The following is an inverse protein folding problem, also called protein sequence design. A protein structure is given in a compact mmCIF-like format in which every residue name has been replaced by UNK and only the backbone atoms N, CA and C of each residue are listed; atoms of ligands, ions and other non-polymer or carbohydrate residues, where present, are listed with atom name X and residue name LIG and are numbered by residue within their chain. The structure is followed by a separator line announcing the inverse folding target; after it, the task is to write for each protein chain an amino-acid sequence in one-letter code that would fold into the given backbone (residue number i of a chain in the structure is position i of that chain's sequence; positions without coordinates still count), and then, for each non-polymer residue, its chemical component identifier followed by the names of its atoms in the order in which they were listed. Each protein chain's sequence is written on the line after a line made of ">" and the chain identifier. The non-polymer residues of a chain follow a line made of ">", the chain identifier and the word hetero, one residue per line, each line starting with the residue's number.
data_IF_434678256445
#
_entry.id   IF_434678256445
#
_cell.length_a   1.000
_cell.length_b   1.000
_cell.length_c   1.000
_cell.angle_alpha   90.00
_cell.angle_beta   90.00
_cell.angle_gamma   90.00
#
_symmetry.space_group_name_H-M   'P 1'
#
loop_
_entity.id
_entity.type
_entity.pdbx_description
1 polymer ?
#
# COMPACT_ATOMS: atom_id res chain seq x y z
N UNK A 1 14.37 7.33 9.58
CA UNK A 1 14.76 7.63 7.93
C UNK A 1 15.89 6.53 7.20
N UNK A 2 16.45 6.22 7.93
CA UNK A 2 17.44 4.56 7.72
C UNK A 2 16.43 3.54 7.54
N UNK A 3 15.55 3.40 8.32
CA UNK A 3 14.72 1.82 8.24
C UNK A 3 14.13 2.31 6.89
N UNK A 4 13.70 3.14 6.01
CA UNK A 4 12.79 3.44 5.05
C UNK A 4 13.60 3.62 3.48
N UNK A 5 14.66 3.53 3.71
CA UNK A 5 15.83 3.83 2.89
C UNK A 5 16.17 2.18 2.42
N UNK A 6 16.45 1.23 3.71
CA UNK A 6 16.83 0.19 3.26
C UNK A 6 15.73 -0.75 3.28
N UNK A 7 14.38 -0.47 3.73
CA UNK A 7 13.23 -1.29 2.82
C UNK A 7 13.13 -0.87 1.49
N UNK A 8 12.67 0.20 1.14
CA UNK A 8 12.67 0.70 0.10
C UNK A 8 14.15 -0.13 -1.23
N UNK A 9 15.40 -0.05 -0.76
CA UNK A 9 16.50 -1.01 -1.45
C UNK A 9 15.92 -2.22 -1.82
N UNK A 10 15.47 -3.09 -0.48
CA UNK A 10 15.00 -4.56 -0.49
C UNK A 10 13.65 -4.93 -1.47
N UNK A 11 12.64 -3.83 -1.54
CA UNK A 11 11.96 -3.67 -2.50
C UNK A 11 12.14 -3.70 -3.98
N UNK A 12 13.27 -2.83 -3.98
CA UNK A 12 13.55 -2.67 -5.63
C UNK A 12 14.22 -3.96 -6.07
N UNK A 13 15.16 -4.17 -4.97
CA UNK A 13 16.31 -5.37 -5.53
C UNK A 13 15.04 -6.70 -5.95
N UNK A 14 14.08 -6.85 -5.14
CA UNK A 14 13.00 -7.90 -4.98
C UNK A 14 13.80 -9.05 -4.32
N UNK A 15 13.79 -8.72 -3.45
CA UNK A 15 14.26 -9.03 -1.76
C UNK A 15 12.92 -9.32 -0.90
N UNK A 16 11.70 -8.61 -1.05
CA UNK A 16 10.73 -8.41 -0.40
C UNK A 16 9.72 -9.59 -1.23
N UNK A 17 9.40 -10.49 -0.46
CA UNK A 17 8.62 -11.75 -1.16
C UNK A 17 6.94 -11.35 -1.61
N UNK A 18 6.52 -11.51 -2.47
CA UNK A 18 5.16 -11.41 -3.17
C UNK A 18 4.10 -11.01 -2.19
N UNK A 19 3.90 -11.85 -1.25
CA UNK A 19 2.52 -12.27 0.12
C UNK A 19 2.68 -11.21 0.59
N UNK A 20 4.08 -10.07 0.54
CA UNK A 20 4.10 -8.93 1.44
C UNK A 20 3.10 -7.87 0.67
N UNK A 21 2.93 -7.86 -0.59
CA UNK A 21 2.30 -7.22 -1.41
C UNK A 21 0.87 -7.28 -1.31
N UNK A 22 0.62 -8.28 -1.02
CA UNK A 22 -0.86 -8.53 -1.40
C UNK A 22 -1.57 -7.66 -0.45
N UNK A 23 -2.62 -7.05 -1.26
CA UNK A 23 -3.88 -6.21 -0.27
C UNK A 23 -5.07 -6.95 -0.54
N UNK A 24 -5.88 -7.09 0.61
CA UNK A 24 -6.75 -7.43 0.53
C UNK A 24 -8.45 -6.87 0.82
N UNK A 25 -9.61 -6.72 0.23
CA UNK A 25 -10.48 -5.84 0.33
C UNK A 25 -11.72 -6.91 0.13
N UNK A 26 -12.78 -6.72 1.10
CA UNK A 26 -14.28 -7.26 0.67
C UNK A 26 -15.27 -7.09 -0.30
N UNK A 27 -15.66 -8.20 -1.08
CA UNK A 27 -16.74 -7.50 -1.64
C UNK A 27 -18.15 -7.38 -0.45
N UNK A 28 -18.91 -6.15 -0.72
CA UNK A 28 -20.15 -5.99 -0.19
C UNK A 28 -21.36 -6.09 -0.35
N UNK A 29 -21.13 -5.88 -2.25
CA UNK A 29 -21.84 -6.23 -3.01
C UNK A 29 -21.28 -7.59 -4.72
N UNK A 30 -22.30 -7.71 -5.33
CA UNK A 30 -21.92 -8.81 -6.18
C UNK A 30 -21.14 -7.57 -7.12
N UNK A 31 -20.14 -8.02 -7.69
CA UNK A 31 -19.32 -7.77 -8.81
C UNK A 31 -19.67 -6.37 -10.19
N UNK A 32 -20.95 -7.09 -10.21
CA UNK A 32 -21.42 -6.15 -11.24
C UNK A 32 -22.30 -4.83 -10.78
N UNK A 33 -22.68 -4.91 -9.37
CA UNK A 33 -23.29 -3.67 -8.65
C UNK A 33 -22.20 -2.83 -8.32
N UNK A 34 -21.53 -2.85 -8.63
CA UNK A 34 -20.27 -1.50 -8.54
C UNK A 34 -20.46 -0.66 -9.40
N UNK A 35 -21.16 0.64 -9.15
CA UNK A 35 -21.29 1.44 -10.29
C UNK A 35 -19.84 1.85 -10.77
N UNK A 36 -19.06 2.11 -10.00
CA UNK A 36 -16.97 2.50 -10.27
C UNK A 36 -16.37 1.67 -10.29
N UNK A 37 -16.59 0.47 -10.59
CA UNK A 37 -15.84 -1.06 -11.01
C UNK A 37 -14.19 -0.58 -11.21
N UNK A 38 -14.75 0.72 -12.52
CA UNK A 38 -13.02 0.70 -13.04
C UNK A 38 -11.92 1.47 -12.15
N UNK A 39 -12.77 2.01 -10.84
CA UNK A 39 -11.42 2.41 -9.68
C UNK A 39 -11.07 2.00 -8.68
N UNK A 40 -11.92 0.32 -8.90
CA UNK A 40 -12.16 -0.80 -7.76
C UNK A 40 -11.10 -1.43 -7.94
N UNK A 41 -9.94 -1.85 -7.52
CA UNK A 41 -8.95 -3.09 -7.54
C UNK A 41 -9.51 -4.15 -7.86
N UNK A 42 -10.01 -4.36 -6.44
CA UNK A 42 -10.89 -5.42 -5.79
C UNK A 42 -12.06 -6.04 -6.78
N UNK A 43 -12.85 -5.42 -7.21
CA UNK A 43 -13.75 -5.25 -7.90
C UNK A 43 -13.06 -5.64 -9.25
N UNK A 44 -12.61 -4.94 -9.91
CA UNK A 44 -12.23 -5.54 -11.35
C UNK A 44 -11.42 -6.48 -11.39
N UNK A 45 -10.54 -6.88 -10.61
CA UNK A 45 -9.95 -8.28 -10.47
C UNK A 45 -11.12 -9.51 -10.10
N UNK A 46 -11.51 -9.10 -9.27
CA UNK A 46 -13.11 -10.32 -9.57
C UNK A 46 -13.47 -10.49 -10.93
N UNK A 47 -14.01 -9.52 -11.12
CA UNK A 47 -14.51 -9.43 -12.99
C UNK A 47 -14.13 -10.00 -14.06
N UNK A 48 -12.47 -10.35 -13.86
CA UNK A 48 -11.77 -10.98 -14.45
C UNK A 48 -11.85 -11.98 -14.60
N UNK A 49 -11.45 -11.99 -12.58
CA UNK A 49 -11.40 -13.83 -12.78
C UNK A 49 -12.79 -14.39 -13.31
N UNK A 50 -14.03 -14.10 -13.00
CA UNK A 50 -15.42 -14.48 -13.61
C UNK A 50 -15.44 -14.37 -14.99
N UNK A 51 -14.54 -14.04 -15.86
CA UNK A 51 -14.88 -13.66 -16.93
C UNK A 51 -13.62 -14.91 -17.66
N UNK A 52 -12.87 -15.70 -17.01
CA UNK A 52 -11.46 -16.47 -17.47
C UNK A 52 -12.61 -17.90 -16.76
N UNK A 53 -13.49 -17.88 -16.04
CA UNK A 53 -14.20 -18.93 -15.71
C UNK A 53 -13.95 -19.69 -14.21
N UNK A 54 -13.51 -18.55 -13.25
CA UNK A 54 -13.29 -18.85 -11.99
C UNK A 54 -14.32 -18.44 -11.31
N UNK A 55 -14.91 -19.54 -10.07
CA UNK A 55 -16.27 -18.92 -9.79
C UNK A 55 -15.92 -18.88 -7.96
N UNK A 56 -14.83 -19.40 -7.23
CA UNK A 56 -14.82 -19.02 -6.14
C UNK A 56 -14.30 -17.87 -5.92
N UNK A 57 -14.23 -16.86 -4.92
CA UNK A 57 -13.75 -15.56 -4.28
C UNK A 57 -14.48 -14.79 -5.27
N UNK A 58 -15.65 -14.73 -5.49
CA UNK A 58 -16.20 -13.70 -6.71
C UNK A 58 -17.76 -13.30 -6.31
N UNK A 59 -18.10 -13.87 -4.81
CA UNK A 59 -19.35 -13.56 -4.12
C UNK A 59 -19.52 -12.31 -3.24
N UNK A 60 -20.28 -11.59 -2.69
CA UNK A 60 -20.53 -11.07 -1.45
C UNK A 60 -20.34 -11.98 -0.25
N UNK A 61 -19.61 -10.73 0.38
CA UNK A 61 -18.77 -11.20 1.86
C UNK A 61 -17.00 -12.31 1.22
N UNK A 62 -16.72 -12.43 0.12
CA UNK A 62 -15.48 -12.96 -0.44
C UNK A 62 -14.38 -11.96 -0.32
N UNK A 63 -13.57 -12.21 0.20
CA UNK A 63 -12.02 -11.11 0.31
C UNK A 63 -11.01 -11.14 -0.53
N UNK A 64 -10.73 -10.29 -1.58
CA UNK A 64 -10.62 -10.33 -2.70
C UNK A 64 -9.34 -9.98 -2.37
N UNK A 65 -7.86 -10.97 -2.73
CA UNK A 65 -6.60 -10.29 -2.73
C UNK A 65 -6.29 -9.85 -4.13
N UNK A 66 -5.26 -8.66 -4.06
CA UNK A 66 -4.60 -8.18 -5.30
C UNK A 66 -3.57 -7.54 -5.13
N UNK A 67 -2.33 -7.39 -5.95
CA UNK A 67 -1.44 -6.71 -6.06
C UNK A 67 -1.11 -5.69 -7.17
N UNK A 68 -0.74 -4.51 -6.74
CA UNK A 68 -0.79 -3.25 -7.99
C UNK A 68 0.34 -3.29 -8.61
N UNK A 69 0.46 -3.42 -10.10
CA UNK A 69 1.52 -3.66 -11.05
C UNK A 69 1.02 -2.91 -12.42
N UNK A 70 2.50 -3.45 -12.90
CA UNK A 70 2.51 -2.37 -14.03
C UNK A 70 3.32 -3.48 -14.92
N UNK A 71 2.72 -2.63 -16.77
CA UNK A 71 3.25 -4.20 -17.59
C UNK A 71 5.11 -3.91 -17.96
N UNK A 72 5.30 -5.00 -18.36
CA UNK A 72 6.65 -4.86 -18.64
C UNK A 72 6.96 -4.03 -20.15
N UNK A 73 8.14 -3.16 -19.49
CA UNK A 73 8.66 -2.37 -20.70
C UNK A 73 7.46 -1.11 -20.39
N UNK A 74 6.93 -1.05 -19.89
CA UNK A 74 5.91 0.06 -19.29
C UNK A 74 6.63 0.81 -17.90
N UNK A 75 6.11 1.91 -17.75
CA UNK A 75 6.69 2.85 -16.46
C UNK A 75 5.96 2.50 -15.06
N UNK A 76 5.86 2.86 -13.99
CA UNK A 76 5.48 2.97 -12.94
C UNK A 76 4.51 4.28 -13.32
N UNK A 77 3.33 3.89 -12.92
CA UNK A 77 2.02 5.13 -13.23
C UNK A 77 1.43 5.22 -14.23
N UNK A 78 1.95 4.81 -15.67
CA UNK A 78 2.35 5.29 -16.60
C UNK A 78 0.94 4.30 -17.99
N UNK A 79 0.31 3.33 -16.86
CA UNK A 79 -0.23 2.18 -17.55
C UNK A 79 -2.35 2.13 -17.45
N UNK A 80 -2.41 3.06 -17.48
CA UNK A 80 -3.97 3.27 -17.09
C UNK A 80 -4.41 3.42 -15.64
N UNK A 81 -5.51 3.35 -15.09
CA UNK A 81 -6.46 3.23 -14.22
C UNK A 81 -5.69 2.18 -12.58
N UNK A 82 -5.31 2.63 -11.18
CA UNK A 82 -5.23 1.59 -10.83
C UNK A 82 -5.88 0.25 -10.35
N UNK A 83 -7.16 0.04 -10.60
CA UNK A 83 -7.26 -1.05 -10.93
C UNK A 83 -7.62 -1.30 -12.19
N UNK A 84 -7.04 -1.09 -13.00
CA UNK A 84 -6.36 -1.72 -14.12
C UNK A 84 -5.43 -2.73 -14.21
N UNK A 85 -4.36 -2.17 -13.33
CA UNK A 85 -3.28 -2.12 -13.04
C UNK A 85 -3.00 -3.43 -11.41
N UNK A 86 -4.47 -3.55 -11.45
CA UNK A 86 -4.31 -4.80 -10.27
C UNK A 86 -4.90 -5.86 -10.35
N UNK A 87 -3.98 -6.76 -10.38
CA UNK A 87 -3.75 -8.52 -10.64
C UNK A 87 -4.19 -9.70 -9.09
N UNK A 88 -4.67 -10.33 -9.61
CA UNK A 88 -4.76 -11.52 -8.36
C UNK A 88 -3.14 -11.73 -8.26
N UNK A 89 -2.74 -12.46 -7.23
CA UNK A 89 -1.81 -13.04 -7.10
C UNK A 89 -1.23 -14.50 -7.87
N UNK A 90 -2.52 -14.93 -8.09
CA UNK A 90 -2.39 -16.13 -8.86
C UNK A 90 -2.41 -16.09 -10.20
N UNK A 91 -2.85 -14.80 -10.94
CA UNK A 91 -2.27 -14.19 -12.36
C UNK A 91 -0.98 -14.22 -11.86
N UNK A 92 -0.36 -13.48 -11.32
CA UNK A 92 0.88 -12.87 -11.39
C UNK A 92 2.16 -14.67 -11.77
N UNK A 93 1.62 -15.64 -10.79
CA UNK A 93 2.50 -16.90 -10.38
C UNK A 93 1.98 -17.47 -12.27
N UNK A 94 1.03 -17.14 -12.95
CA UNK A 94 0.90 -17.80 -14.13
C UNK A 94 1.69 -16.86 -15.38
N UNK A 95 1.39 -15.90 -15.31
CA UNK A 95 1.64 -14.95 -16.18
C UNK A 95 3.39 -14.20 -15.83
N UNK A 96 4.06 -15.06 -15.83
CA UNK A 96 5.43 -14.75 -14.65
C UNK A 96 6.51 -14.07 -16.39
N UNK A 97 6.91 -12.83 -15.70
CA UNK A 97 7.58 -11.88 -16.51
C UNK A 97 6.49 -10.97 -17.28
N UNK A 98 5.51 -11.09 -17.17
CA UNK A 98 4.50 -10.01 -18.04
C UNK A 98 4.36 -8.69 -17.26
N UNK A 99 4.04 -8.67 -15.72
CA UNK A 99 3.80 -7.90 -14.81
C UNK A 99 4.99 -7.86 -14.13
N UNK A 100 5.10 -6.60 -13.80
CA UNK A 100 6.46 -5.71 -12.02
C UNK A 100 5.41 -5.32 -11.49
N UNK A 101 5.81 -5.58 -10.02
CA UNK A 101 5.00 -4.97 -9.23
C UNK A 101 5.17 -3.36 -8.62
N UNK A 102 4.34 -2.78 -8.89
CA UNK A 102 4.20 -1.35 -9.24
C UNK A 102 5.02 -0.62 -7.06
N UNK A 103 6.39 -0.78 -6.98
CA UNK A 103 6.99 -0.54 -6.18
C UNK A 103 6.67 0.70 -5.36
N UNK A 104 6.71 2.32 -6.22
CA UNK A 104 6.35 3.38 -6.24
C UNK A 104 5.10 3.61 -5.54
N UNK A 105 4.17 2.78 -6.02
CA UNK A 105 2.80 2.58 -5.27
C UNK A 105 2.67 2.27 -3.90
N UNK A 106 3.49 0.91 -3.72
CA UNK A 106 3.47 1.00 -1.95
C UNK A 106 4.41 1.52 -1.42
N UNK A 107 4.88 2.32 -1.78
CA UNK A 107 6.06 3.44 -0.98
C UNK A 107 4.77 4.09 -0.82
N UNK A 108 4.45 5.10 -1.94
CA UNK A 108 3.97 5.99 -1.46
C UNK A 108 2.10 5.99 -0.57
N UNK A 109 1.48 5.04 -1.66
CA UNK A 109 0.26 4.84 -0.78
C UNK A 109 0.26 4.07 0.63
N UNK A 110 1.33 2.94 1.26
CA UNK A 110 1.04 2.19 1.67
C UNK A 110 2.02 2.92 3.06
N UNK A 111 3.36 2.59 2.60
CA UNK A 111 4.43 2.46 3.93
C UNK A 111 5.01 4.38 3.97
N UNK A 112 4.76 5.28 3.52
CA UNK A 112 5.04 6.32 3.22
C UNK A 112 3.50 7.25 4.22
N UNK A 113 2.34 7.00 4.26
CA UNK A 113 1.34 7.48 4.84
C UNK A 113 1.72 6.75 6.65
N UNK A 114 2.19 5.85 6.79
CA UNK A 114 2.26 4.62 7.96
C UNK A 114 3.43 5.39 8.75
N UNK A 115 4.41 5.80 8.32
CA UNK A 115 5.62 6.51 8.86
C UNK A 115 5.46 7.76 8.96
N UNK A 116 4.65 8.51 8.31
CA UNK A 116 4.31 9.91 8.67
C UNK A 116 3.67 10.07 9.66
N UNK A 117 2.90 9.28 9.82
CA UNK A 117 1.42 8.85 11.19
C UNK A 117 2.58 8.85 12.22
N UNK A 118 3.33 7.92 12.29
CA UNK A 118 4.16 7.65 13.07
C UNK A 118 5.08 8.83 13.50
N UNK A 119 6.08 9.34 12.81
CA UNK A 119 6.74 10.76 12.81
C UNK A 119 5.92 11.79 13.61
N UNK A 120 4.57 12.17 12.96
CA UNK A 120 4.17 13.13 13.61
C UNK A 120 3.50 12.93 15.25
N UNK A 121 3.07 11.62 15.66
CA UNK A 121 2.76 11.29 16.48
C UNK A 121 3.60 11.62 17.69
N UNK A 122 4.63 11.49 17.17
CA UNK A 122 6.54 11.66 18.77
C UNK A 122 6.60 13.17 18.49
N UNK A 123 6.74 13.76 17.17
CA UNK A 123 6.92 15.55 17.17
C UNK A 123 5.70 16.17 17.64
N UNK A 124 4.40 15.29 18.11
CA UNK A 124 3.53 16.29 19.04
C UNK A 124 3.57 16.07 20.83
N UNK A 125 5.01 15.83 21.21
CA UNK A 125 5.65 15.70 22.31
C UNK A 125 5.88 17.17 22.62
N UNK A 126 5.57 18.01 22.54
CA UNK A 126 6.12 19.61 23.03
C UNK A 126 7.75 19.01 23.95
N UNK A 127 8.79 19.69 23.37
CA UNK A 127 10.23 19.79 24.31
C UNK A 127 10.37 20.23 25.82
N UNK A 128 8.78 20.38 26.07
CA UNK A 128 8.38 21.51 27.41
C UNK A 128 8.20 20.54 28.20
N UNK A 129 7.83 19.16 27.92
CA UNK A 129 7.21 17.46 28.26
C UNK A 129 8.15 17.48 28.49
N UNK A 130 9.25 17.22 27.56
CA UNK A 130 10.54 16.35 27.59
C UNK A 130 11.48 16.54 28.67
N UNK A 131 11.48 18.31 29.24
CA UNK A 131 12.27 18.74 29.89
C UNK A 131 11.75 18.24 31.63
N UNK A 132 10.55 18.11 31.67
CA UNK A 132 10.00 17.58 33.42
C UNK A 132 10.58 16.14 33.72
N UNK A 133 10.80 15.50 32.77
CA UNK A 133 11.49 13.86 33.07
C UNK A 133 12.87 14.18 33.14
N UNK A 134 13.88 14.99 32.79
CA UNK A 134 15.56 15.35 32.79
C UNK A 134 16.13 15.55 33.89
N UNK A 135 15.12 16.04 34.90
CA UNK A 135 15.52 16.47 36.11
C UNK A 135 16.77 17.58 36.02
N UNK A 136 16.34 18.69 35.19
CA UNK A 136 17.17 20.13 34.77
C UNK A 136 16.95 20.88 35.38
N UNK A 137 17.39 21.50 35.89
CA UNK A 137 17.45 22.64 36.89
C UNK A 137 16.61 23.94 36.08
N UNK A 138 15.34 24.27 36.62
CA UNK A 138 14.71 24.64 36.09
C UNK A 138 14.95 26.75 36.47
N UNK A 139 16.47 27.15 36.75
CA UNK A 139 17.11 27.95 37.16
C UNK A 139 17.86 29.10 36.12
N UNK A 140 17.57 28.71 35.35
CA UNK A 140 17.95 29.28 33.84
C UNK A 140 17.72 29.90 32.46
N UNK A 141 15.79 29.30 33.20
CA UNK A 141 14.93 30.57 31.79
C UNK A 141 14.55 31.89 32.50
N UNK A 142 15.62 32.93 32.14
CA UNK A 142 15.30 34.30 32.39
C UNK A 142 14.37 34.66 30.80
N UNK A 143 13.38 35.00 31.32
CA UNK A 143 12.35 35.57 30.29
C UNK A 143 12.57 37.03 30.51
N UNK A 144 13.22 37.81 29.36
CA UNK A 144 12.89 39.17 29.33
C UNK A 144 11.86 39.59 28.62
N UNK A 145 10.99 40.87 28.96
CA UNK A 145 9.58 40.98 29.09
C UNK A 145 9.67 42.15 27.70
#
# INVERSE_FOLDING_TARGET
>A
MLILIQVQEEMRNGQVPLEKYVTTKTLTKPPEAYPDAKNQPHVLVTQRLKQQGYSSGCSVGDTIPYIICYEQGGSSGSAGGIAQRARHPEELKGEQGTWLIDIDYYLSQQIHPVVSRLCASIQGTSPERLADCSGLDSSKVKYTS
#
